data_IF_328275307514
#
_entry.id   IF_328275307514
#
_cell.length_a   1.000
_cell.length_b   1.000
_cell.length_c   1.000
_cell.angle_alpha   90.00
_cell.angle_beta   90.00
_cell.angle_gamma   90.00
#
_symmetry.space_group_name_H-M   'P 1'
#
loop_
_entity.id
_entity.type
_entity.pdbx_description
1 polymer ?
#
# COMPACT_ATOMS: atom_id res chain seq x y z
N UNK A 1 -33.04 15.49 -15.92
CA UNK A 1 -32.35 13.98 -15.35
C UNK A 1 -33.30 13.32 -14.32
N UNK A 2 -33.70 11.86 -15.42
CA UNK A 2 -34.63 10.84 -14.74
C UNK A 2 -33.53 9.90 -13.99
N UNK A 3 -33.97 8.89 -12.85
CA UNK A 3 -32.66 7.90 -12.56
C UNK A 3 -32.38 7.03 -13.92
N UNK A 4 -33.49 6.99 -14.23
CA UNK A 4 -33.15 5.63 -16.09
C UNK A 4 -32.00 6.52 -16.52
N UNK A 5 -32.16 7.84 -16.56
CA UNK A 5 -31.30 8.45 -17.48
C UNK A 5 -29.78 8.35 -16.92
N UNK A 6 -29.50 8.60 -15.62
CA UNK A 6 -28.14 8.24 -14.98
C UNK A 6 -27.59 7.02 -14.88
N UNK A 7 -28.42 6.19 -14.77
CA UNK A 7 -28.31 4.38 -14.67
C UNK A 7 -27.52 4.57 -16.01
N UNK A 8 -28.40 4.34 -17.16
CA UNK A 8 -27.94 4.57 -18.37
C UNK A 8 -26.31 4.83 -18.86
N UNK A 9 -26.33 6.16 -18.43
CA UNK A 9 -25.11 6.75 -18.31
C UNK A 9 -23.90 6.40 -18.08
N UNK A 10 -24.17 6.11 -16.76
CA UNK A 10 -23.23 4.92 -15.55
C UNK A 10 -22.83 3.82 -16.41
N UNK A 11 -23.96 2.97 -17.30
CA UNK A 11 -23.56 1.80 -17.59
C UNK A 11 -22.83 1.88 -18.71
N UNK A 12 -23.10 2.57 -19.66
CA UNK A 12 -22.53 3.35 -20.89
C UNK A 12 -21.14 3.53 -20.60
N UNK A 13 -20.75 4.19 -19.29
CA UNK A 13 -18.97 4.75 -19.21
C UNK A 13 -18.16 3.76 -19.13
N UNK A 14 -16.91 3.70 -20.47
CA UNK A 14 -15.41 2.91 -20.40
C UNK A 14 -15.17 3.44 -18.99
N UNK A 15 -14.97 4.28 -18.67
CA UNK A 15 -13.99 4.33 -17.47
C UNK A 15 -14.77 3.44 -16.05
N UNK A 16 -15.91 3.73 -15.75
CA UNK A 16 -16.74 2.64 -14.83
C UNK A 16 -16.53 1.13 -14.89
N UNK A 17 -16.49 0.74 -16.42
CA UNK A 17 -16.50 -0.97 -16.83
C UNK A 17 -15.53 -1.45 -15.55
N UNK A 18 -14.55 -0.90 -14.98
CA UNK A 18 -13.64 -1.71 -14.20
C UNK A 18 -13.99 -1.61 -12.82
N UNK A 19 -14.86 -1.05 -12.38
CA UNK A 19 -15.46 -0.62 -11.03
C UNK A 19 -16.58 -1.56 -10.77
N UNK A 20 -17.28 -2.34 -11.51
CA UNK A 20 -18.76 -2.59 -11.42
C UNK A 20 -18.60 -3.76 -11.22
N UNK A 21 -17.50 -4.99 -10.63
CA UNK A 21 -17.74 -6.05 -9.90
C UNK A 21 -17.29 -5.73 -8.72
N UNK A 22 -17.08 -4.56 -8.43
CA UNK A 22 -16.33 -4.14 -6.74
C UNK A 22 -17.04 -3.98 -5.67
N UNK A 23 -17.14 -4.92 -4.92
CA UNK A 23 -17.66 -5.08 -3.94
C UNK A 23 -17.20 -4.31 -2.68
N UNK A 24 -17.63 -2.69 -2.77
CA UNK A 24 -17.61 -1.45 -1.84
C UNK A 24 -17.77 -2.10 -0.40
N UNK A 25 -18.82 -3.02 0.00
CA UNK A 25 -19.04 -2.91 1.06
C UNK A 25 -18.02 -4.14 1.78
N UNK A 26 -17.42 -4.75 1.64
CA UNK A 26 -15.80 -5.77 1.69
C UNK A 26 -14.72 -5.43 1.60
N UNK A 27 -14.22 -4.14 0.97
CA UNK A 27 -13.06 -3.37 0.90
C UNK A 27 -12.26 -3.51 2.30
N UNK A 28 -11.02 -4.40 2.38
CA UNK A 28 -10.24 -4.08 3.43
C UNK A 28 -9.40 -2.83 3.28
N UNK A 29 -10.15 -1.67 3.62
CA UNK A 29 -9.36 -0.61 4.09
C UNK A 29 -8.10 -0.99 5.08
N UNK A 30 -6.44 -1.03 4.37
CA UNK A 30 -5.78 -0.85 5.54
C UNK A 30 -5.77 0.55 6.09
N UNK A 31 -5.98 0.63 7.59
CA UNK A 31 -5.39 1.80 8.46
C UNK A 31 -4.44 2.53 7.99
N UNK A 32 -4.04 3.63 7.21
CA UNK A 32 -3.15 4.34 7.40
C UNK A 32 -2.30 4.69 9.14
N UNK A 33 -1.07 3.88 9.28
CA UNK A 33 -0.65 3.83 10.52
C UNK A 33 0.42 4.75 10.51
N UNK A 34 0.40 5.87 11.27
CA UNK A 34 1.81 6.88 10.87
C UNK A 34 2.86 6.29 11.69
N UNK A 35 3.87 5.94 10.74
CA UNK A 35 5.43 5.69 10.91
C UNK A 35 6.04 6.30 12.51
N UNK A 36 6.54 5.72 13.62
CA UNK A 36 7.03 6.38 14.25
C UNK A 36 7.99 6.90 14.28
N UNK A 37 9.10 7.80 13.99
CA UNK A 37 9.98 8.51 13.80
C UNK A 37 11.21 7.87 14.71
N UNK A 38 11.92 7.42 14.58
CA UNK A 38 13.19 6.81 16.03
C UNK A 38 14.22 7.22 15.28
N UNK A 39 15.07 7.00 16.13
CA UNK A 39 16.80 7.09 16.06
C UNK A 39 17.12 5.60 16.22
N UNK A 40 17.91 5.36 15.48
CA UNK A 40 18.74 3.96 14.90
C UNK A 40 19.67 3.71 14.63
N UNK A 41 20.58 3.41 15.24
CA UNK A 41 22.35 3.17 14.34
C UNK A 41 21.89 1.58 13.83
N UNK A 42 22.42 1.81 12.19
CA UNK A 42 22.79 1.26 11.10
C UNK A 42 24.55 0.58 10.97
N UNK A 43 24.93 -0.45 10.67
CA UNK A 43 26.02 -0.15 10.10
C UNK A 43 26.16 0.58 8.64
N UNK A 44 28.08 0.87 8.23
CA UNK A 44 27.46 1.56 7.03
C UNK A 44 27.44 1.26 5.99
N UNK A 45 27.68 -0.17 5.74
CA UNK A 45 27.58 -0.56 4.93
C UNK A 45 25.91 -0.93 4.23
N UNK A 46 25.46 -1.48 4.96
CA UNK A 46 23.60 -1.62 5.27
C UNK A 46 23.11 -0.25 4.98
N UNK A 47 23.70 1.36 5.52
CA UNK A 47 23.04 2.14 4.92
C UNK A 47 23.72 2.47 3.21
N UNK A 48 24.40 2.34 2.98
CA UNK A 48 25.00 2.70 1.59
C UNK A 48 24.46 1.44 0.61
N UNK A 49 24.27 0.02 1.00
CA UNK A 49 23.23 -0.41 0.45
C UNK A 49 22.14 0.65 -0.03
N UNK A 50 20.89 0.40 0.90
CA UNK A 50 19.97 0.85 0.77
C UNK A 50 19.57 2.44 0.11
N UNK A 51 20.81 2.99 0.22
CA UNK A 51 21.16 4.68 -0.45
C UNK A 51 21.12 4.27 -2.06
N UNK A 52 21.68 3.43 -2.51
CA UNK A 52 22.35 3.33 -3.80
C UNK A 52 21.09 3.58 -4.75
N UNK A 53 19.77 3.13 -4.20
CA UNK A 53 18.93 3.64 -5.58
C UNK A 53 18.13 5.32 -4.83
N UNK A 54 18.58 5.57 -4.01
CA UNK A 54 18.67 7.26 -3.95
C UNK A 54 17.59 7.23 -3.02
N UNK A 55 16.28 8.77 -2.90
CA UNK A 55 15.47 8.65 -1.85
C UNK A 55 14.01 7.84 -1.92
N UNK A 56 13.94 7.30 -0.68
CA UNK A 56 12.72 6.38 0.14
C UNK A 56 13.42 5.42 0.55
N UNK A 57 15.11 5.02 0.92
CA UNK A 57 15.81 4.25 1.31
C UNK A 57 15.22 4.23 2.81
N UNK A 58 15.23 4.41 3.80
CA UNK A 58 14.02 4.60 4.85
C UNK A 58 12.92 3.44 4.95
N UNK A 59 12.09 3.68 3.68
CA UNK A 59 11.03 2.98 3.39
C UNK A 59 11.20 1.09 2.87
N UNK A 60 12.16 1.73 2.05
CA UNK A 60 12.77 0.29 1.98
C UNK A 60 13.30 -0.80 2.73
N UNK A 61 13.82 -0.04 3.96
CA UNK A 61 15.06 -0.33 5.02
C UNK A 61 13.32 -1.05 6.11
N UNK A 62 12.40 -0.10 6.22
CA UNK A 62 10.97 -0.71 6.56
C UNK A 62 10.35 -1.80 6.26
N UNK A 63 10.23 -1.70 4.93
CA UNK A 63 10.13 -3.11 4.33
C UNK A 63 10.34 -4.53 4.19
N UNK A 64 11.94 -4.54 4.58
CA UNK A 64 12.54 -5.65 5.40
C UNK A 64 12.26 -6.20 6.79
N UNK A 65 12.58 -5.21 7.57
CA UNK A 65 12.10 -5.03 8.49
C UNK A 65 10.46 -5.56 8.78
N UNK A 66 9.90 -5.46 8.14
CA UNK A 66 8.49 -5.89 8.19
C UNK A 66 8.64 -7.33 7.37
N UNK A 67 9.14 -7.46 6.21
CA UNK A 67 8.97 -9.50 5.96
C UNK A 67 9.79 -10.22 7.06
N UNK A 68 10.87 -9.85 7.52
CA UNK A 68 11.68 -10.47 8.79
C UNK A 68 10.76 -10.72 9.69
N UNK A 69 9.55 -9.53 9.99
CA UNK A 69 8.50 -10.03 11.47
C UNK A 69 7.84 -10.81 10.81
N UNK A 70 7.13 -10.62 9.89
CA UNK A 70 6.11 -11.87 8.98
C UNK A 70 6.27 -12.93 8.98
N UNK A 71 7.64 -13.61 8.23
CA UNK A 71 8.40 -14.69 8.61
C UNK A 71 8.66 -14.99 9.76
N UNK A 72 9.60 -14.30 10.64
CA UNK A 72 9.51 -14.63 12.48
C UNK A 72 8.28 -15.27 13.09
N UNK A 73 6.61 -14.28 12.59
CA UNK A 73 5.45 -15.04 13.48
C UNK A 73 4.83 -16.36 12.50
N UNK A 74 5.19 -16.92 11.65
CA UNK A 74 4.61 -17.97 10.68
C UNK A 74 5.86 -18.87 11.11
N UNK A 75 7.15 -18.81 11.16
CA UNK A 75 7.70 -19.50 12.32
C UNK A 75 7.45 -20.34 13.46
N UNK A 76 6.66 -19.52 14.83
CA UNK A 76 6.53 -20.00 15.87
C UNK A 76 4.75 -19.64 15.96
#
# INVERSE_FOLDING_TARGET
MTEEQLERAIADDPDWAEFKDIDWANVEVKPFLPKQAISIRLDPDVLEFFKKDGPGYQGRINAVLRHFMAEKKKAG
#
